data_IF_661458818279
#
_entry.id   IF_661458818279
#
_cell.length_a   1.000
_cell.length_b   1.000
_cell.length_c   1.000
_cell.angle_alpha   90.00
_cell.angle_beta   90.00
_cell.angle_gamma   90.00
#
_symmetry.space_group_name_H-M   'P 1'
#
loop_
_entity.id
_entity.type
_entity.pdbx_description
1 polymer ?
#
# COMPACT_ATOMS: atom_id res chain seq x y z
N UNK A 1 -14.00 14.94 30.96
CA UNK A 1 -14.11 14.40 29.36
C UNK A 1 -12.75 13.23 28.93
N UNK A 2 -13.11 12.04 28.92
CA UNK A 2 -11.83 11.16 28.32
C UNK A 2 -12.40 11.73 26.46
N UNK A 3 -10.94 11.95 26.31
CA UNK A 3 -10.53 12.33 24.68
C UNK A 3 -10.88 10.61 24.03
N UNK A 4 -11.81 10.80 23.12
CA UNK A 4 -11.30 10.01 22.27
C UNK A 4 -9.75 9.63 21.58
N UNK A 5 -9.99 8.08 21.25
CA UNK A 5 -8.26 7.92 20.89
C UNK A 5 -8.29 6.85 19.77
N UNK A 6 -7.62 6.72 19.05
CA UNK A 6 -8.00 5.67 18.15
C UNK A 6 -6.07 5.65 17.09
N UNK A 7 -5.89 4.53 17.71
CA UNK A 7 -4.48 4.04 17.30
C UNK A 7 -3.42 4.41 17.88
N UNK A 8 -4.09 4.46 19.52
CA UNK A 8 -3.32 5.60 20.73
C UNK A 8 -3.28 7.13 20.27
N UNK A 9 -3.76 7.99 18.94
CA UNK A 9 -3.05 8.75 19.12
C UNK A 9 -4.78 9.84 19.58
N UNK A 10 -5.31 10.96 20.16
CA UNK A 10 -6.16 11.30 20.50
C UNK A 10 -6.69 12.39 19.02
N UNK A 11 -8.06 11.56 18.88
CA UNK A 11 -8.42 12.53 17.77
C UNK A 11 -9.46 14.07 17.46
N UNK A 12 -9.42 14.62 17.23
CA UNK A 12 -9.91 16.18 16.87
C UNK A 12 -11.37 16.10 15.99
N UNK A 13 -12.15 17.00 16.80
CA UNK A 13 -13.01 17.81 15.66
C UNK A 13 -13.43 17.82 13.98
N UNK A 14 -11.74 18.37 13.97
CA UNK A 14 -11.07 18.58 12.82
C UNK A 14 -10.77 17.24 12.17
N UNK A 15 -10.45 16.12 12.66
CA UNK A 15 -10.32 14.96 12.04
C UNK A 15 -11.41 14.30 11.51
N UNK A 16 -12.64 13.97 12.40
CA UNK A 16 -13.88 13.62 11.49
C UNK A 16 -14.45 14.87 10.62
N UNK A 17 -14.60 16.03 10.49
CA UNK A 17 -14.74 16.69 9.58
C UNK A 17 -13.67 16.81 8.31
N UNK A 18 -12.52 16.29 8.40
CA UNK A 18 -11.65 16.09 6.90
C UNK A 18 -12.26 15.03 6.66
N UNK A 19 -12.82 13.56 7.17
CA UNK A 19 -13.41 12.75 6.61
C UNK A 19 -14.45 12.91 6.05
N UNK A 20 -15.09 13.63 6.48
CA UNK A 20 -16.82 14.28 6.22
C UNK A 20 -17.16 15.02 5.11
N UNK A 21 -15.80 15.55 4.55
CA UNK A 21 -15.50 16.65 4.14
C UNK A 21 -15.01 15.85 2.58
N UNK A 22 -15.79 16.43 1.26
CA UNK A 22 -15.22 15.34 -0.21
C UNK A 22 -14.40 16.04 -0.72
N UNK A 23 -13.50 15.50 -1.28
CA UNK A 23 -12.13 16.13 -1.95
C UNK A 23 -11.09 17.12 -0.82
N UNK A 24 -11.71 16.21 0.70
CA UNK A 24 -10.10 16.18 1.71
C UNK A 24 -9.70 15.53 1.58
N UNK A 25 -7.84 15.43 1.61
CA UNK A 25 -6.99 13.98 1.53
C UNK A 25 -6.72 13.63 3.14
N UNK A 26 -7.28 12.26 3.05
CA UNK A 26 -6.65 11.80 4.21
C UNK A 26 -5.39 11.55 4.68
N UNK A 27 -5.21 12.09 5.87
CA UNK A 27 -4.01 11.86 6.59
C UNK A 27 -3.80 10.34 7.15
N UNK A 28 -1.96 10.07 7.47
CA UNK A 28 -1.64 8.47 7.55
C UNK A 28 -2.85 8.05 8.27
N UNK A 29 -2.86 9.25 9.74
CA UNK A 29 -4.09 8.47 11.03
C UNK A 29 -4.95 8.21 10.72
N UNK A 30 -6.08 8.54 9.54
CA UNK A 30 -7.26 7.92 8.70
C UNK A 30 -6.87 6.93 7.97
N UNK A 31 -5.69 6.83 7.25
CA UNK A 31 -5.72 5.38 6.57
C UNK A 31 -5.60 4.76 7.48
N UNK A 32 -4.53 4.53 8.76
CA UNK A 32 -4.16 3.65 10.08
C UNK A 32 -5.40 3.02 10.72
N UNK A 33 -6.08 4.19 10.71
CA UNK A 33 -7.25 4.16 11.13
C UNK A 33 -8.37 2.99 10.38
N UNK A 34 -8.68 3.49 9.50
CA UNK A 34 -9.39 2.53 8.01
C UNK A 34 -8.67 1.35 7.98
N UNK A 35 -7.78 1.09 8.02
CA UNK A 35 -7.02 -0.25 8.03
C UNK A 35 -7.31 -0.97 9.32
N UNK A 36 -7.02 -0.57 10.60
CA UNK A 36 -7.49 -1.46 11.53
C UNK A 36 -9.28 -1.62 11.73
N UNK A 37 -10.00 -1.16 10.87
CA UNK A 37 -11.45 -1.16 10.95
C UNK A 37 -11.78 -2.19 10.15
N UNK A 38 -11.05 -2.31 8.96
CA UNK A 38 -11.17 -3.32 7.95
C UNK A 38 -10.52 -4.69 8.63
N UNK A 39 -9.20 -4.78 9.29
CA UNK A 39 -9.01 -5.90 10.10
C UNK A 39 -9.99 -6.47 11.24
N UNK A 40 -10.25 -5.44 11.90
CA UNK A 40 -11.60 -5.72 12.78
C UNK A 40 -13.12 -6.24 11.98
N UNK A 41 -13.26 -5.63 11.02
CA UNK A 41 -14.52 -5.88 10.19
C UNK A 41 -13.81 -7.40 9.19
N UNK A 42 -13.23 -7.84 9.07
CA UNK A 42 -12.51 -9.13 8.48
C UNK A 42 -12.66 -10.05 9.68
N UNK A 43 -12.46 -10.00 11.05
CA UNK A 43 -12.38 -11.08 11.95
C UNK A 43 -14.01 -10.90 12.72
N UNK A 44 -15.13 -9.83 12.56
CA UNK A 44 -15.85 -9.98 13.32
C UNK A 44 -17.02 -9.92 12.66
N UNK A 45 -17.01 -9.17 10.97
CA UNK A 45 -18.12 -9.45 10.37
C UNK A 45 -17.53 -10.37 9.03
N UNK A 46 -17.00 -11.11 8.70
CA UNK A 46 -16.64 -11.41 7.62
C UNK A 46 -17.27 -11.52 6.55
N UNK A 47 -18.79 -12.24 6.79
CA UNK A 47 -19.74 -12.27 5.59
C UNK A 47 -19.52 -10.56 5.07
N UNK A 48 -19.29 -9.47 5.41
CA UNK A 48 -18.92 -8.58 5.00
C UNK A 48 -18.33 -8.09 4.22
N UNK A 49 -16.87 -8.44 4.57
CA UNK A 49 -15.15 -8.20 4.07
C UNK A 49 -15.10 -9.02 2.70
N UNK A 50 -15.34 -8.10 1.65
CA UNK A 50 -15.47 -9.19 0.17
C UNK A 50 -14.07 -9.54 -0.12
N UNK A 51 -13.24 -8.73 0.34
CA UNK A 51 -11.75 -9.23 -0.42
C UNK A 51 -11.22 -10.76 0.52
N UNK A 52 -11.30 -11.81 0.01
CA UNK A 52 -11.06 -13.44 0.74
C UNK A 52 -9.57 -13.78 0.64
N UNK A 53 -8.92 -13.34 0.05
CA UNK A 53 -7.94 -13.37 -1.05
C UNK A 53 -6.82 -12.47 -0.46
N UNK A 54 -6.70 -11.33 -0.01
CA UNK A 54 -5.73 -10.40 0.28
C UNK A 54 -5.03 -10.31 1.43
N UNK A 55 -4.09 -10.86 1.86
CA UNK A 55 -3.07 -10.71 2.79
C UNK A 55 -3.04 -8.83 3.38
N UNK A 56 -3.64 -7.93 3.96
CA UNK A 56 -3.36 -6.62 3.96
C UNK A 56 -2.37 -6.00 5.18
N UNK A 57 -1.07 -5.48 4.62
CA UNK A 57 0.29 -5.36 5.03
C UNK A 57 -0.21 -3.73 5.56
N UNK A 58 0.39 -3.54 6.87
CA UNK A 58 0.22 -1.66 7.61
C UNK A 58 1.49 -1.07 6.53
N UNK A 59 1.21 0.46 6.93
CA UNK A 59 2.11 1.34 6.80
C UNK A 59 3.58 0.98 6.82
N UNK A 60 3.56 0.29 8.11
CA UNK A 60 4.55 -0.06 8.71
C UNK A 60 5.59 -1.09 7.94
N UNK A 61 4.50 -1.90 6.99
CA UNK A 61 5.57 -2.78 5.97
C UNK A 61 6.24 -2.21 5.06
N UNK A 62 5.36 -0.84 4.99
CA UNK A 62 6.07 -0.22 3.81
C UNK A 62 7.41 0.85 3.61
N UNK A 63 7.44 1.25 5.53
CA UNK A 63 8.69 1.59 6.09
C UNK A 63 9.59 0.54 6.51
N UNK A 64 9.84 -0.21 6.69
CA UNK A 64 10.50 -1.43 6.88
C UNK A 64 10.95 -1.43 5.49
N UNK A 65 10.62 -1.87 4.36
CA UNK A 65 10.76 -1.92 3.55
C UNK A 65 11.88 -0.68 3.01
N UNK A 66 11.35 0.60 2.80
CA UNK A 66 12.10 1.76 2.59
C UNK A 66 13.45 1.66 3.32
N UNK A 67 13.70 1.44 4.70
CA UNK A 67 14.91 1.30 5.84
C UNK A 67 15.97 0.03 4.96
N UNK A 68 15.52 -1.18 4.44
CA UNK A 68 15.62 -2.44 4.29
C UNK A 68 16.36 -1.81 2.88
N UNK A 69 15.47 -1.24 1.94
CA UNK A 69 16.33 -0.76 0.69
C UNK A 69 17.78 -0.06 0.88
N UNK A 70 18.13 0.72 1.58
CA UNK A 70 19.23 1.17 2.09
C UNK A 70 20.51 -0.17 2.15
N UNK A 71 20.14 -1.22 2.41
CA UNK A 71 20.66 -2.34 2.72
C UNK A 71 20.84 -2.95 1.27
N UNK A 72 20.17 -3.32 0.95
CA UNK A 72 19.73 -3.95 -0.40
C UNK A 72 20.77 -2.73 -1.85
N UNK A 73 20.75 -1.78 -1.80
CA UNK A 73 21.86 -0.84 -2.62
C UNK A 73 22.79 -1.36 -1.88
N UNK A 74 23.80 -1.81 -0.99
CA UNK A 74 25.01 -1.70 -0.29
C UNK A 74 25.33 -3.59 -1.23
N UNK A 75 24.24 -4.13 -1.38
CA UNK A 75 24.65 -6.05 -1.18
C UNK A 75 24.02 -5.45 -2.78
N UNK A 76 23.84 -5.15 -3.60
CA UNK A 76 23.49 -5.69 -5.20
C UNK A 76 24.30 -5.48 -6.00
N UNK A 77 25.80 -5.23 -5.42
CA UNK A 77 26.60 -5.95 -6.47
C UNK A 77 26.88 -6.74 -7.10
N UNK A 78 26.36 -7.75 -6.43
CA UNK A 78 26.49 -9.18 -6.35
C UNK A 78 25.04 -9.87 -7.18
N UNK A 79 24.40 -9.14 -7.22
CA UNK A 79 23.05 -9.42 -8.02
C UNK A 79 23.06 -9.31 -9.33
N UNK A 80 22.69 -10.88 -9.97
CA UNK A 80 21.99 -10.80 -11.45
C UNK A 80 20.68 -11.07 -11.69
N UNK A 81 19.84 -9.83 -12.14
CA UNK A 81 18.32 -9.71 -12.16
C UNK A 81 18.14 -10.01 -13.19
N UNK A 82 17.14 -11.77 -12.59
CA UNK A 82 16.59 -12.44 -13.65
C UNK A 82 15.43 -11.68 -14.21
N UNK A 83 14.62 -12.63 -15.75
CA UNK A 83 13.44 -11.96 -15.45
C UNK A 83 12.16 -12.98 -14.88
N UNK A 84 11.40 -12.78 -13.77
CA UNK A 84 10.62 -13.71 -13.12
C UNK A 84 9.11 -13.28 -13.75
N UNK A 85 8.50 -14.35 -13.32
CA UNK A 85 6.72 -14.49 -13.33
C UNK A 85 5.69 -13.51 -12.63
N UNK A 86 6.71 -13.15 -11.46
CA UNK A 86 5.91 -12.32 -10.08
C UNK A 86 5.55 -10.89 -10.37
N UNK A 87 4.59 -9.68 -9.81
CA UNK A 87 4.23 -9.01 -10.65
C UNK A 87 3.89 -8.46 -9.06
N UNK A 88 4.14 -6.90 -9.11
CA UNK A 88 3.51 -6.27 -8.65
C UNK A 88 2.33 -5.18 -9.33
N UNK A 89 1.37 -5.34 -8.94
CA UNK A 89 -0.02 -4.35 -9.46
C UNK A 89 -0.77 -3.32 -8.82
N UNK A 90 -0.43 -2.40 -9.33
CA UNK A 90 -0.80 -1.02 -8.79
C UNK A 90 -1.84 -0.45 -9.37
N UNK A 91 -3.10 -0.19 -8.25
CA UNK A 91 -4.27 0.03 -8.84
C UNK A 91 -4.35 1.70 -8.92
N UNK A 92 -4.76 2.06 -10.16
CA UNK A 92 -4.12 3.89 -10.11
C UNK A 92 -5.54 4.54 -10.41
N UNK A 93 -6.29 4.84 -9.30
CA UNK A 93 -7.85 5.94 -9.61
C UNK A 93 -7.40 7.23 -10.06
N UNK A 94 -5.80 7.56 -10.00
CA UNK A 94 -6.19 9.03 -10.41
C UNK A 94 -5.31 9.09 -11.90
N UNK A 95 -5.81 8.16 -12.92
CA UNK A 95 -4.88 7.99 -14.28
C UNK A 95 -5.20 8.97 -15.14
N UNK A 96 -6.10 10.04 -14.42
CA UNK A 96 -6.21 11.22 -15.39
C UNK A 96 -4.98 12.17 -14.75
N UNK A 97 -4.41 12.08 -14.02
CA UNK A 97 -3.57 12.96 -13.51
C UNK A 97 -2.26 12.74 -13.03
N UNK A 98 -2.51 11.15 -12.56
CA UNK A 98 -0.98 10.50 -12.68
C UNK A 98 -0.78 9.03 -13.67
N UNK A 99 -0.07 9.45 -15.25
CA UNK A 99 0.58 8.64 -16.02
C UNK A 99 0.98 7.03 -15.57
N UNK A 100 1.31 6.21 -16.37
CA UNK A 100 1.92 5.11 -16.26
C UNK A 100 3.72 5.40 -16.14
N UNK A 101 4.00 6.69 -16.76
CA UNK A 101 5.04 7.60 -17.76
C UNK A 101 5.70 8.28 -15.89
N UNK A 102 4.62 8.45 -14.80
CA UNK A 102 4.82 9.45 -13.26
C UNK A 102 4.98 8.66 -12.38
N UNK A 103 4.12 7.21 -12.31
CA UNK A 103 4.19 6.22 -11.33
C UNK A 103 5.01 5.12 -11.62
N UNK A 104 5.33 4.61 -12.37
CA UNK A 104 6.49 3.60 -12.28
C UNK A 104 7.93 3.91 -11.88
N UNK A 105 8.68 5.27 -11.69
CA UNK A 105 9.53 5.34 -10.76
C UNK A 105 9.07 5.57 -9.58
N UNK A 106 8.13 5.24 -8.91
CA UNK A 106 7.84 5.16 -7.55
C UNK A 106 7.95 3.65 -7.58
N UNK A 107 7.32 2.86 -8.20
CA UNK A 107 6.85 1.51 -8.08
C UNK A 107 8.01 0.31 -8.35
N UNK A 108 8.97 1.34 -9.53
CA UNK A 108 10.42 0.50 -9.64
C UNK A 108 11.60 0.18 -8.50
N UNK A 109 11.22 0.87 -7.54
CA UNK A 109 12.33 0.76 -6.28
C UNK A 109 11.98 -0.45 -5.75
N UNK A 110 10.39 -0.91 -5.61
CA UNK A 110 9.79 -1.43 -4.71
C UNK A 110 9.93 -2.95 -5.40
N UNK A 111 9.73 -3.19 -6.79
CA UNK A 111 9.99 -4.18 -7.82
C UNK A 111 11.25 -4.74 -7.99
N UNK A 112 12.00 -3.79 -7.54
CA UNK A 112 13.95 -4.61 -7.28
C UNK A 112 13.63 -5.29 -6.53
N UNK A 113 13.51 -4.52 -5.14
CA UNK A 113 14.14 -4.32 -4.15
C UNK A 113 13.42 -5.84 -3.14
N UNK A 114 11.60 -5.92 -3.58
CA UNK A 114 10.61 -6.77 -3.03
C UNK A 114 11.76 -8.03 -2.72
N UNK A 115 11.73 -8.56 -4.08
CA UNK A 115 12.02 -10.11 -4.16
C UNK A 115 13.40 -10.64 -3.26
N UNK A 116 14.39 -9.49 -3.21
CA UNK A 116 15.32 -9.92 -2.33
C UNK A 116 15.17 -9.49 -0.27
N UNK A 117 13.90 -9.03 -0.29
CA UNK A 117 13.96 -8.64 1.26
C UNK A 117 12.80 -9.53 1.56
N UNK A 118 12.25 -10.28 1.13
CA UNK A 118 11.22 -11.69 0.68
C UNK A 118 12.43 -12.19 1.09
N UNK A 119 13.38 -12.67 0.43
CA UNK A 119 14.59 -14.11 0.53
C UNK A 119 15.55 -13.54 1.74
N UNK A 120 15.34 -12.23 2.59
CA UNK A 120 16.48 -11.97 3.35
C UNK A 120 15.47 -12.31 4.33
N UNK A 121 14.22 -12.40 4.67
CA UNK A 121 12.80 -12.37 5.76
C UNK A 121 12.70 -13.95 5.53
N UNK A 122 12.66 -14.44 4.84
CA UNK A 122 12.69 -16.02 5.18
C UNK A 122 14.11 -16.85 5.17
N UNK A 123 14.91 -16.01 4.76
CA UNK A 123 16.46 -16.51 4.89
C UNK A 123 16.28 -17.81 4.33
N UNK A 124 15.79 -18.01 3.09
CA UNK A 124 15.91 -19.44 1.86
C UNK A 124 16.56 -18.88 0.21
N UNK A 125 17.93 -18.81 0.48
CA UNK A 125 18.97 -18.56 -0.89
C UNK A 125 18.04 -19.43 -1.76
N UNK A 126 17.18 -20.23 -1.95
CA UNK A 126 16.33 -21.06 -3.32
C UNK A 126 15.82 -19.93 -4.16
N UNK A 127 15.41 -18.94 -3.37
CA UNK A 127 14.40 -18.14 -3.74
C UNK A 127 14.75 -16.85 -5.05
N UNK A 128 13.99 -17.04 -5.85
CA UNK A 128 13.90 -16.40 -7.09
C UNK A 128 14.10 -14.66 -6.39
N UNK A 129 15.18 -14.02 -7.17
CA UNK A 129 15.19 -12.36 -6.83
C UNK A 129 15.07 -11.53 -8.15
N UNK A 130 15.13 -11.69 -9.21
CA UNK A 130 14.55 -11.59 -10.20
C UNK A 130 13.64 -10.40 -9.95
N UNK A 131 13.51 -8.93 -10.78
CA UNK A 131 12.63 -8.01 -10.90
C UNK A 131 11.35 -8.12 -10.93
N UNK A 132 10.68 -8.20 -9.74
CA UNK A 132 8.84 -8.14 -10.43
C UNK A 132 8.51 -7.27 -11.57
N UNK A 133 8.13 -7.70 -12.41
CA UNK A 133 7.13 -7.17 -13.42
C UNK A 133 5.72 -6.29 -12.71
N UNK A 134 5.91 -4.41 -13.39
CA UNK A 134 5.06 -3.69 -12.78
C UNK A 134 3.69 -4.03 -14.19
N UNK A 135 2.62 -3.80 -13.11
CA UNK A 135 1.46 -3.73 -13.54
C UNK A 135 0.84 -2.91 -13.33
N UNK A 136 0.33 -1.83 -14.26
CA UNK A 136 -0.68 -0.84 -13.61
C UNK A 136 -2.08 -0.95 -14.19
N UNK A 137 -3.12 -0.73 -12.73
CA UNK A 137 -4.78 -0.61 -12.95
C UNK A 137 -4.99 0.38 -13.36
N UNK A 138 -5.80 0.74 -14.33
CA UNK A 138 -6.47 1.96 -14.31
C UNK A 138 -8.12 1.55 -15.23
N UNK A 139 -7.77 1.18 -16.44
CA UNK A 139 -8.63 0.92 -17.39
C UNK A 139 -9.53 0.05 -16.14
N UNK A 140 -11.56 0.18 -16.76
CA UNK A 140 -11.96 -0.50 -15.80
C UNK A 140 -12.12 -0.49 -14.18
N UNK A 141 -11.20 0.82 -13.65
CA UNK A 141 -10.96 0.58 -12.17
C UNK A 141 -11.84 2.31 -11.74
N UNK A 142 -12.42 2.29 -11.03
CA UNK A 142 -13.32 3.80 -10.72
C UNK A 142 -11.98 4.48 -10.40
N UNK A 143 -12.47 6.02 -10.97
CA UNK A 143 -11.68 7.39 -10.89
C UNK A 143 -11.68 8.36 -10.21
N UNK A 144 -11.13 8.98 -9.39
CA UNK A 144 -11.28 10.02 -8.84
C UNK A 144 -11.42 10.86 -9.33
N UNK A 145 -12.51 12.10 -9.27
CA UNK A 145 -12.79 13.81 -9.63
C UNK A 145 -11.49 14.05 -9.01
N UNK A 146 -11.40 14.13 -7.84
CA UNK A 146 -10.59 15.00 -7.10
C UNK A 146 -9.45 14.16 -6.66
N UNK A 147 -7.83 14.48 -6.59
CA UNK A 147 -7.13 13.51 -6.35
C UNK A 147 -6.80 13.15 -4.89
N UNK A 148 -7.24 14.30 -3.94
CA UNK A 148 -7.19 14.26 -2.52
C UNK A 148 -8.36 13.25 -2.23
N UNK A 149 -9.59 12.50 -2.88
CA UNK A 149 -10.05 11.02 -2.82
C UNK A 149 -9.38 9.65 -2.67
N UNK A 150 -8.24 9.96 -3.14
CA UNK A 150 -7.39 8.57 -3.38
C UNK A 150 -7.20 7.75 -2.49
N UNK A 151 -6.87 8.41 -0.55
CA UNK A 151 -7.12 7.07 0.04
C UNK A 151 -8.29 6.44 0.32
N UNK A 152 -9.47 7.05 0.23
CA UNK A 152 -10.75 6.40 0.12
C UNK A 152 -10.80 5.51 -0.73
N UNK A 153 -10.82 5.58 -1.82
CA UNK A 153 -10.59 4.37 -3.22
C UNK A 153 -9.73 3.37 -2.83
N UNK A 154 -8.49 3.14 -2.21
CA UNK A 154 -7.73 2.51 -1.36
C UNK A 154 -8.10 1.85 -0.14
N UNK A 155 -8.78 2.34 0.68
CA UNK A 155 -9.43 1.50 1.57
C UNK A 155 -10.40 0.62 1.21
N UNK A 156 -11.55 1.74 0.11
CA UNK A 156 -12.32 0.98 -0.81
C UNK A 156 -12.42 -0.69 -1.16
N UNK A 157 -10.58 -0.48 -1.52
CA UNK A 157 -10.08 -1.74 -2.85
C UNK A 157 -9.79 -2.67 -1.99
N UNK A 158 -9.33 -2.17 -0.74
CA UNK A 158 -8.94 -3.51 0.48
C UNK A 158 -10.22 -4.25 1.34
N UNK A 159 -11.46 -3.33 1.33
CA UNK A 159 -12.52 -3.84 1.59
C UNK A 159 -13.02 -5.08 0.99
#
# INVERSE_FOLDING_TARGET
MRKLRINQETVTAKWFSDIETPGKKLSKTHIEAGFELLKMRQINNPDLFLNKTALVVEVKFLEEIDELYDEFLDDKKGFQFGTGFDNITTFNCAAMKSTYASLVPYVKAYAMALPFMIRNFFKDVSMDTSKFSIKIVSKGFPQVLKIEDSGVYALKLIE
#
